data_IF_875270129765
#
_entry.id   IF_875270129765
#
_cell.length_a   1.000
_cell.length_b   1.000
_cell.length_c   1.000
_cell.angle_alpha   90.00
_cell.angle_beta   90.00
_cell.angle_gamma   90.00
#
_symmetry.space_group_name_H-M   'P 1'
#
loop_
_entity.id
_entity.type
_entity.pdbx_description
1 polymer ?
#
# COMPACT_ATOMS: atom_id res chain seq x y z
N UNK A 1 -22.32 35.51 12.98
CA UNK A 1 -21.30 34.55 12.89
C UNK A 1 -21.98 32.79 13.23
N UNK A 2 -21.94 32.33 12.24
CA UNK A 2 -22.09 30.12 12.42
C UNK A 2 -20.88 29.82 13.73
N UNK A 3 -21.95 29.50 15.07
CA UNK A 3 -20.68 29.21 15.39
C UNK A 3 -20.06 27.66 15.55
N UNK A 4 -18.96 27.42 15.45
CA UNK A 4 -18.32 26.26 14.65
C UNK A 4 -18.63 25.31 16.06
N UNK A 5 -19.58 24.31 15.70
CA UNK A 5 -19.64 23.33 16.83
C UNK A 5 -18.27 22.60 16.99
N UNK A 6 -18.04 22.76 18.49
CA UNK A 6 -16.95 22.31 18.92
C UNK A 6 -17.32 20.89 19.72
N UNK A 7 -16.42 19.87 19.89
CA UNK A 7 -16.79 18.98 20.45
C UNK A 7 -15.39 18.39 21.55
N UNK A 8 -15.37 18.01 22.45
CA UNK A 8 -14.83 17.77 23.52
C UNK A 8 -14.12 16.25 23.11
N UNK A 9 -12.93 16.08 22.88
CA UNK A 9 -12.56 14.82 22.43
C UNK A 9 -11.92 14.22 23.65
N UNK A 10 -12.38 13.16 24.12
CA UNK A 10 -12.29 12.08 25.29
C UNK A 10 -10.46 11.17 24.82
N UNK A 11 -10.68 10.86 23.91
CA UNK A 11 -10.28 9.52 22.80
C UNK A 11 -10.61 9.24 21.63
N UNK A 12 -9.64 8.31 21.09
CA UNK A 12 -9.75 7.78 19.67
C UNK A 12 -9.99 6.02 20.08
N UNK A 13 -10.68 5.65 19.28
CA UNK A 13 -11.10 3.95 19.00
C UNK A 13 -10.73 3.86 17.79
N UNK A 14 -9.54 2.52 17.53
CA UNK A 14 -9.73 2.00 16.13
C UNK A 14 -9.83 1.33 15.92
N UNK A 15 -10.45 0.81 14.47
CA UNK A 15 -10.73 -0.95 14.09
C UNK A 15 -10.50 -1.18 12.50
N UNK A 16 -9.93 -2.03 12.50
CA UNK A 16 -9.33 -2.71 10.74
C UNK A 16 -8.11 -2.31 10.94
N UNK A 17 -7.00 -2.13 11.95
CA UNK A 17 -5.73 -1.81 12.15
C UNK A 17 -5.16 -3.37 12.54
N UNK A 18 -4.59 -4.09 11.59
CA UNK A 18 -3.37 -5.28 11.87
C UNK A 18 -2.31 -4.91 11.79
N UNK A 19 -1.91 -3.87 11.61
CA UNK A 19 -0.30 -3.61 10.96
C UNK A 19 -0.07 -2.78 12.72
N UNK A 20 -0.71 -1.97 13.07
CA UNK A 20 -0.21 -1.10 14.29
C UNK A 20 -1.19 -1.42 15.52
N UNK A 21 -0.45 -1.35 16.93
CA UNK A 21 -1.64 -1.11 17.80
C UNK A 21 -2.63 -0.15 17.97
N UNK A 22 -3.38 -0.56 18.61
CA UNK A 22 -4.13 0.61 19.01
C UNK A 22 -3.36 1.77 20.40
N UNK A 23 -2.37 1.08 21.12
CA UNK A 23 -1.47 2.25 21.63
C UNK A 23 -0.44 2.48 20.76
N UNK A 24 -0.17 2.41 20.00
CA UNK A 24 0.57 3.19 18.75
C UNK A 24 -0.12 3.97 18.01
N UNK A 25 -1.40 4.06 17.71
CA UNK A 25 -2.27 5.10 16.87
C UNK A 25 -2.82 5.99 18.03
N UNK A 26 -2.94 5.26 19.04
CA UNK A 26 -2.98 6.90 20.23
C UNK A 26 -2.01 7.79 20.35
N UNK A 27 -0.81 7.27 20.24
CA UNK A 27 0.30 8.26 20.14
C UNK A 27 0.13 9.13 19.05
N UNK A 28 -0.21 8.38 17.74
CA UNK A 28 -0.29 9.30 16.58
C UNK A 28 -1.34 10.05 16.97
N UNK A 29 -2.38 10.28 17.76
CA UNK A 29 -3.57 10.95 18.04
C UNK A 29 -3.36 11.82 19.14
N UNK A 30 -2.69 11.50 19.60
CA UNK A 30 -2.40 12.25 21.26
C UNK A 30 -2.12 13.86 20.99
N UNK A 31 -2.21 14.42 19.93
CA UNK A 31 -2.23 16.11 20.28
C UNK A 31 -3.65 16.52 20.05
N UNK A 32 -4.45 15.72 19.51
CA UNK A 32 -5.76 15.52 19.15
C UNK A 32 -6.71 15.13 20.65
N UNK A 33 -6.12 14.87 21.32
CA UNK A 33 -7.39 14.17 22.74
C UNK A 33 -7.07 14.80 23.66
N UNK A 34 -8.05 14.91 24.82
CA UNK A 34 -8.44 15.74 25.76
C UNK A 34 -8.70 17.25 25.76
N UNK A 35 -8.98 17.62 24.17
CA UNK A 35 -9.70 18.97 24.26
C UNK A 35 -10.38 19.44 23.34
N UNK A 36 -11.03 20.01 23.17
CA UNK A 36 -12.41 20.74 22.16
C UNK A 36 -11.46 20.76 20.82
N UNK A 37 -11.97 19.92 20.08
CA UNK A 37 -12.18 20.31 18.65
C UNK A 37 -13.15 20.95 17.19
N UNK A 38 -12.89 21.25 16.76
CA UNK A 38 -14.08 21.31 15.55
C UNK A 38 -13.76 20.09 14.65
N UNK A 39 -14.23 19.84 13.64
CA UNK A 39 -13.99 19.36 12.60
C UNK A 39 -13.00 19.16 11.42
N UNK A 40 -12.58 20.24 11.59
CA UNK A 40 -11.28 20.31 10.61
C UNK A 40 -9.93 19.79 11.55
N UNK A 41 -9.71 19.46 12.55
CA UNK A 41 -9.19 18.96 13.93
C UNK A 41 -9.31 17.45 14.25
N UNK A 42 -10.49 16.97 13.99
CA UNK A 42 -11.04 15.99 13.84
C UNK A 42 -10.26 15.28 12.64
N UNK A 43 -10.58 15.64 11.43
CA UNK A 43 -10.05 15.38 10.20
C UNK A 43 -8.55 15.65 9.81
N UNK A 44 -7.88 16.60 11.21
CA UNK A 44 -6.28 16.28 11.08
C UNK A 44 -5.94 15.09 12.04
N UNK A 45 -6.72 14.46 12.96
CA UNK A 45 -6.38 13.50 13.46
C UNK A 45 -6.46 12.00 12.42
N UNK A 46 -7.45 12.13 11.90
CA UNK A 46 -7.76 11.09 10.76
C UNK A 46 -6.18 11.08 9.61
N UNK A 47 -6.01 12.32 9.18
CA UNK A 47 -5.05 12.52 8.21
C UNK A 47 -3.78 12.09 9.04
N UNK A 48 -3.51 12.53 10.13
CA UNK A 48 -2.04 11.94 10.80
C UNK A 48 -1.91 10.45 10.64
N UNK A 49 -3.12 9.66 11.04
CA UNK A 49 -3.09 7.86 11.64
C UNK A 49 -2.73 7.93 9.99
N UNK A 50 -3.55 8.02 8.73
CA UNK A 50 -3.44 8.42 7.37
C UNK A 50 -1.57 8.21 6.71
N UNK A 51 -0.92 9.28 7.09
CA UNK A 51 0.21 9.95 7.20
C UNK A 51 1.26 8.74 7.57
N UNK A 52 0.69 8.21 8.67
CA UNK A 52 1.21 7.22 9.88
C UNK A 52 1.89 5.87 9.06
N UNK A 53 0.20 5.48 8.10
CA UNK A 53 0.53 4.29 7.36
C UNK A 53 1.73 4.34 5.97
N UNK A 54 1.39 5.84 5.43
CA UNK A 54 1.90 5.66 4.08
C UNK A 54 3.59 6.09 4.55
N UNK A 55 3.90 6.60 5.43
CA UNK A 55 5.60 7.05 6.01
C UNK A 55 6.13 5.39 6.30
N UNK A 56 5.44 4.39 6.39
CA UNK A 56 5.62 3.34 7.12
C UNK A 56 5.45 2.07 5.83
N UNK A 57 5.10 2.46 4.70
CA UNK A 57 5.04 2.01 3.29
C UNK A 57 3.64 1.74 2.93
N UNK A 58 2.93 1.42 4.19
CA UNK A 58 1.08 1.19 3.66
C UNK A 58 0.65 2.24 2.73
N UNK A 59 1.27 2.42 1.46
CA UNK A 59 0.66 3.87 0.64
C UNK A 59 -0.42 3.88 -0.01
N UNK A 60 -1.39 2.54 -0.16
CA UNK A 60 -2.86 2.63 -0.50
C UNK A 60 -3.67 2.32 0.76
N UNK A 61 -3.38 2.27 2.45
CA UNK A 61 -4.18 2.28 3.45
C UNK A 61 -4.16 3.86 3.61
N UNK A 62 -5.53 3.80 4.76
CA UNK A 62 -5.50 5.09 5.36
C UNK A 62 -6.96 5.03 6.04
N UNK A 63 -6.94 6.16 7.11
CA UNK A 63 -7.74 6.10 8.05
C UNK A 63 -9.17 6.76 7.51
N UNK A 64 -10.63 6.10 8.00
CA UNK A 64 -11.75 7.06 7.75
C UNK A 64 -12.52 7.22 9.03
N UNK A 65 -13.41 8.56 8.78
CA UNK A 65 -14.06 8.99 10.24
C UNK A 65 -15.47 8.03 9.56
N UNK A 66 -15.99 7.67 10.32
CA UNK A 66 -17.78 6.50 9.38
C UNK A 66 -18.77 7.59 10.28
N UNK A 67 -19.74 7.66 9.80
CA UNK A 67 -20.85 8.70 10.14
C UNK A 67 -21.18 8.30 11.41
N UNK A 68 -20.90 9.18 12.97
CA UNK A 68 -20.94 8.63 14.29
C UNK A 68 -21.62 9.89 14.99
N UNK A 69 -22.35 9.77 16.06
CA UNK A 69 -22.68 10.68 17.09
C UNK A 69 -21.87 10.26 18.14
N UNK A 70 -20.81 11.02 18.59
CA UNK A 70 -19.61 10.86 19.43
C UNK A 70 -20.26 11.21 20.69
N UNK A 71 -21.44 10.99 21.85
CA UNK A 71 -21.89 11.48 22.56
C UNK A 71 -21.32 10.95 23.46
N UNK A 72 -20.09 10.03 23.87
CA UNK A 72 -19.12 9.93 24.85
C UNK A 72 -17.96 10.63 24.50
N UNK A 73 -17.23 11.48 23.52
CA UNK A 73 -16.49 12.12 23.29
C UNK A 73 -15.45 11.54 22.86
N UNK A 74 -15.81 9.65 22.56
CA UNK A 74 -14.72 8.97 21.77
C UNK A 74 -15.09 9.17 20.57
N UNK A 75 -14.11 9.01 19.55
CA UNK A 75 -14.50 9.14 17.89
C UNK A 75 -13.74 8.10 17.41
N UNK A 76 -14.27 7.21 16.69
CA UNK A 76 -14.03 6.24 15.64
C UNK A 76 -13.62 6.26 14.58
N UNK A 77 -12.30 5.81 14.84
CA UNK A 77 -11.80 6.02 13.34
C UNK A 77 -11.37 4.01 12.55
N UNK A 78 -11.68 4.32 11.47
CA UNK A 78 -11.73 3.05 10.88
C UNK A 78 -10.47 3.07 10.13
N UNK A 79 -9.46 1.95 10.35
CA UNK A 79 -8.75 1.75 9.09
C UNK A 79 -8.87 1.32 8.09
N UNK A 80 -8.74 1.21 6.69
CA UNK A 80 -8.86 0.47 6.05
C UNK A 80 -7.25 0.05 5.47
N UNK A 81 -6.93 -1.27 5.60
CA UNK A 81 -5.63 -1.27 5.36
C UNK A 81 -5.58 -1.76 4.04
N UNK A 82 -4.83 -1.46 2.99
CA UNK A 82 -4.77 -1.43 1.60
C UNK A 82 -4.15 -2.73 1.12
N UNK A 83 -4.62 -3.67 0.30
CA UNK A 83 -4.43 -4.74 -0.34
C UNK A 83 -4.36 -4.94 -2.19
N UNK A 84 -3.49 -5.38 -2.46
CA UNK A 84 -3.16 -5.75 -4.01
C UNK A 84 -4.71 -6.62 -4.58
N UNK A 85 -5.33 -6.15 -5.53
CA UNK A 85 -6.24 -6.58 -5.75
C UNK A 85 -6.14 -7.99 -7.12
N UNK A 86 -5.48 -7.13 -7.69
CA UNK A 86 -4.76 -8.46 -9.00
C UNK A 86 -3.54 -7.31 -9.58
N UNK A 87 -2.81 -8.41 -10.44
CA UNK A 87 -1.26 -8.16 -10.97
C UNK A 87 -1.72 -8.35 -12.40
N UNK A 88 -1.70 -7.28 -13.11
CA UNK A 88 -1.48 -7.01 -14.50
C UNK A 88 -0.34 -7.21 -15.03
N UNK A 89 -0.09 -8.87 -15.96
CA UNK A 89 1.52 -8.88 -16.77
C UNK A 89 1.46 -8.63 -18.20
N UNK A 90 2.34 -7.66 -18.99
CA UNK A 90 2.14 -7.36 -19.95
C UNK A 90 3.33 -7.59 -20.92
N UNK A 91 3.75 -8.12 -21.89
CA UNK A 91 5.13 -7.87 -22.41
C UNK A 91 5.99 -9.15 -22.35
N UNK A 92 5.12 -10.28 -21.45
CA UNK A 92 6.88 -11.37 -21.43
C UNK A 92 6.14 -12.09 -22.45
N UNK A 93 7.13 -12.96 -22.96
CA UNK A 93 6.27 -13.47 -24.42
C UNK A 93 6.95 -15.45 -24.17
N UNK A 94 8.13 -15.33 -23.24
CA UNK A 94 8.83 -16.47 -22.58
C UNK A 94 8.34 -16.79 -21.61
N UNK A 95 8.71 -16.11 -20.40
CA UNK A 95 8.03 -16.50 -19.21
C UNK A 95 7.07 -16.35 -18.97
N UNK A 96 6.39 -17.70 -18.35
CA UNK A 96 4.57 -17.71 -18.10
C UNK A 96 4.56 -16.62 -16.77
N UNK A 97 2.92 -16.27 -16.98
CA UNK A 97 2.63 -15.34 -16.27
C UNK A 97 2.54 -16.03 -14.69
N UNK A 98 2.01 -17.87 -14.55
CA UNK A 98 1.84 -18.25 -13.10
C UNK A 98 3.26 -18.02 -12.22
N UNK A 99 4.97 -18.07 -13.14
CA UNK A 99 6.06 -17.68 -12.89
C UNK A 99 6.07 -16.69 -11.85
N UNK A 100 5.79 -15.50 -12.63
CA UNK A 100 5.76 -14.04 -12.28
C UNK A 100 5.41 -13.44 -11.28
N UNK A 101 3.81 -13.99 -11.39
CA UNK A 101 2.80 -13.94 -10.01
C UNK A 101 3.37 -14.48 -9.11
N UNK A 102 3.36 -15.99 -9.43
CA UNK A 102 4.01 -16.67 -8.15
C UNK A 102 5.05 -16.19 -7.26
N UNK A 103 6.06 -15.36 -8.08
CA UNK A 103 7.28 -14.94 -7.75
C UNK A 103 6.43 -13.45 -6.53
N UNK A 104 5.65 -12.61 -7.29
CA UNK A 104 5.37 -11.48 -7.00
C UNK A 104 4.52 -11.61 -5.44
N UNK A 105 3.59 -12.34 -6.26
CA UNK A 105 2.70 -12.86 -4.58
C UNK A 105 2.84 -13.05 -3.10
N UNK A 106 4.58 -13.23 -3.40
CA UNK A 106 5.45 -13.23 -2.00
C UNK A 106 5.71 -12.00 -1.25
N UNK A 107 5.64 -11.02 -2.39
CA UNK A 107 6.20 -9.66 -1.44
C UNK A 107 4.94 -8.45 -1.77
N UNK A 108 3.52 -9.44 -1.94
CA UNK A 108 2.11 -8.59 -1.95
C UNK A 108 1.35 -8.86 -1.45
N UNK A 109 1.90 -9.35 0.27
CA UNK A 109 0.87 -9.49 1.25
C UNK A 109 0.31 -8.56 1.74
N UNK A 110 -1.01 -8.93 2.35
CA UNK A 110 -2.00 -8.60 2.99
C UNK A 110 -1.59 -7.92 4.44
N UNK A 111 -1.83 -6.41 5.04
CA UNK A 111 -1.73 -5.17 4.09
C UNK A 111 -0.34 -5.41 2.74
N UNK A 112 -0.80 -4.38 2.08
CA UNK A 112 0.29 -4.04 0.82
C UNK A 112 1.47 -3.15 1.80
N UNK A 113 2.55 -3.31 1.87
CA UNK A 113 4.06 -2.51 2.11
C UNK A 113 5.14 -2.71 0.53
N UNK A 114 4.49 -1.03 -0.12
CA UNK A 114 5.50 -1.00 -1.25
C UNK A 114 6.78 -1.43 -1.09
N UNK A 115 7.29 -1.14 -0.34
CA UNK A 115 8.65 -1.36 0.07
C UNK A 115 9.14 -2.63 0.00
N UNK A 116 8.21 -3.46 0.55
CA UNK A 116 8.38 -5.17 0.28
C UNK A 116 8.29 -5.39 -1.35
N UNK A 117 7.53 -4.88 -1.73
CA UNK A 117 6.95 -5.17 -3.07
C UNK A 117 8.28 -4.76 -4.08
N UNK A 118 9.14 -3.47 -3.78
CA UNK A 118 9.76 -2.68 -4.40
C UNK A 118 11.15 -3.69 -3.80
N UNK A 119 11.35 -3.79 -3.29
CA UNK A 119 12.20 -5.61 -3.16
C UNK A 119 12.25 -6.82 -4.12
N UNK A 120 10.77 -6.77 -3.85
CA UNK A 120 10.63 -8.23 -4.81
C UNK A 120 10.42 -7.66 -6.20
N UNK A 121 10.44 -6.54 -6.76
CA UNK A 121 10.76 -6.38 -7.92
C UNK A 121 11.76 -6.24 -8.72
N UNK A 122 12.69 -5.65 -7.35
CA UNK A 122 14.17 -5.98 -7.58
C UNK A 122 14.95 -7.08 -7.61
N UNK A 123 14.50 -8.16 -7.32
CA UNK A 123 14.93 -9.57 -6.84
C UNK A 123 14.54 -10.16 -8.41
N UNK A 124 13.16 -9.57 -9.33
CA UNK A 124 12.43 -10.42 -10.34
C UNK A 124 13.71 -9.69 -11.03
N UNK A 125 14.40 -8.27 -11.32
CA UNK A 125 15.61 -7.96 -12.02
C UNK A 125 16.36 -8.55 -12.03
N UNK A 126 17.18 -9.52 -11.03
CA UNK A 126 18.29 -9.88 -10.91
C UNK A 126 18.24 -11.37 -11.68
N UNK A 127 16.85 -11.65 -12.64
CA UNK A 127 16.47 -12.73 -13.10
C UNK A 127 17.28 -12.77 -14.18
N UNK A 128 18.16 -13.86 -14.54
CA UNK A 128 18.86 -13.79 -15.88
C UNK A 128 17.64 -13.86 -17.00
N UNK A 129 16.39 -14.17 -16.73
CA UNK A 129 15.19 -14.60 -17.98
C UNK A 129 14.57 -13.07 -17.73
N UNK A 130 14.94 -12.16 -17.06
CA UNK A 130 14.18 -10.93 -17.75
C UNK A 130 15.08 -9.82 -17.66
N UNK A 131 15.03 -9.11 -18.62
CA UNK A 131 15.33 -8.43 -19.48
C UNK A 131 14.94 -7.28 -18.90
N UNK A 132 14.10 -6.53 -18.66
CA UNK A 132 13.58 -5.55 -18.33
C UNK A 132 12.16 -5.92 -17.22
N UNK A 133 11.57 -4.90 -16.20
CA UNK A 133 10.24 -4.91 -15.56
C UNK A 133 10.31 -3.61 -15.44
N UNK A 134 8.75 -3.07 -15.73
CA UNK A 134 8.70 -1.55 -14.90
C UNK A 134 7.29 -2.00 -14.43
N UNK A 135 6.72 -1.44 -13.22
CA UNK A 135 5.79 -1.70 -12.60
C UNK A 135 5.24 -0.33 -11.90
N UNK A 136 3.83 -0.20 -12.23
CA UNK A 136 2.95 0.74 -11.79
C UNK A 136 2.28 0.18 -10.86
N UNK A 137 1.84 0.83 -9.53
CA UNK A 137 0.52 0.76 -8.57
C UNK A 137 -0.30 1.74 -8.74
N UNK A 138 -1.23 1.02 -9.41
CA UNK A 138 -2.81 1.46 -9.77
C UNK A 138 -3.64 1.93 -8.67
N UNK A 139 -4.62 2.89 -8.34
CA UNK A 139 -6.12 2.41 -7.59
C UNK A 139 -6.63 1.59 -8.24
N UNK A 140 -7.61 0.82 -7.30
CA UNK A 140 -8.46 -0.36 -7.73
C UNK A 140 -10.01 0.09 -7.68
N UNK A 141 -10.81 -0.81 -7.72
CA UNK A 141 -11.90 -0.34 -7.78
C UNK A 141 -12.83 0.13 -6.61
N UNK A 142 -12.11 -0.11 -5.19
CA UNK A 142 -12.59 0.02 -3.90
C UNK A 142 -12.12 0.59 -3.08
N UNK A 143 -11.69 1.51 -2.18
CA UNK A 143 -11.00 2.59 -1.56
C UNK A 143 -9.94 1.29 -0.74
N UNK A 144 -8.98 1.24 -0.61
CA UNK A 144 -7.71 -0.32 -0.01
C UNK A 144 -7.12 -0.58 -1.57
N UNK A 145 -7.82 -0.65 -2.20
CA UNK A 145 -7.56 -1.93 -3.68
C UNK A 145 -6.71 -1.26 -4.36
N UNK A 146 -5.55 -1.97 -4.40
CA UNK A 146 -4.44 -1.14 -5.83
C UNK A 146 -3.98 -2.48 -6.44
N UNK A 147 -3.94 -2.28 -8.18
CA UNK A 147 -3.94 -2.91 -9.03
C UNK A 147 -2.15 -2.44 -9.80
N UNK A 148 -1.67 -3.71 -9.24
CA UNK A 148 -0.03 -3.66 -10.08
C UNK A 148 -0.13 -4.22 -11.48
N UNK A 149 -0.12 -3.10 -12.53
CA UNK A 149 0.27 -2.98 -13.10
C UNK A 149 1.93 -3.29 -13.61
N UNK A 150 2.22 -4.61 -14.39
CA UNK A 150 4.06 -4.58 -14.18
C UNK A 150 4.09 -5.12 -16.28
N UNK A 151 4.69 -4.26 -16.73
CA UNK A 151 5.05 -4.71 -17.97
C UNK A 151 6.87 -5.74 -18.20
N UNK A 152 6.48 -6.46 -17.94
CA UNK A 152 8.28 -7.50 -18.53
C UNK A 152 8.97 -7.65 -20.22
N UNK A 153 9.70 -7.62 -19.88
CA UNK A 153 10.37 -7.92 -21.12
C UNK A 153 11.27 -9.23 -20.69
N UNK A 154 11.09 -10.23 -21.55
CA UNK A 154 12.33 -11.33 -21.11
C UNK A 154 12.99 -11.35 -21.96
N UNK A 155 14.18 -12.51 -21.77
CA UNK A 155 15.17 -13.06 -22.63
C UNK A 155 14.65 -14.44 -23.10
N UNK A 156 15.14 -13.53 -25.00
CA UNK A 156 14.42 -15.01 -25.58
C UNK A 156 15.63 -16.26 -25.36
N UNK A 157 14.91 -17.27 -25.14
CA UNK A 157 15.93 -18.44 -24.51
C UNK A 157 17.26 -19.09 -25.41
N UNK A 158 17.78 -18.31 -26.47
CA UNK A 158 18.41 -19.30 -27.78
C UNK A 158 19.29 -17.96 -27.88
N UNK A 159 20.91 -17.95 -27.68
CA UNK A 159 21.24 -17.43 -28.43
C UNK A 159 22.45 -18.01 -29.42
N UNK A 160 22.12 -18.35 -30.50
CA UNK A 160 22.77 -18.95 -32.10
C UNK A 160 23.95 -18.09 -32.22
N UNK A 161 25.33 -18.87 -31.12
CA UNK A 161 26.29 -18.50 -31.32
C UNK A 161 27.11 -19.40 -32.23
N UNK A 162 27.09 -18.58 -33.80
CA UNK A 162 28.08 -19.36 -34.61
C UNK A 162 29.77 -18.75 -34.49
N UNK A 163 29.99 -19.64 -34.01
CA UNK A 163 31.45 -19.67 -33.35
C UNK A 163 32.36 -19.90 -34.66
N UNK A 164 32.57 -19.78 -35.79
CA UNK A 164 33.59 -19.81 -36.75
C UNK A 164 35.07 -19.76 -36.24
N UNK A 165 35.15 -21.16 -35.58
CA UNK A 165 37.38 -21.37 -35.54
C UNK A 165 37.65 -21.33 -37.24
N UNK A 166 38.91 -20.63 -37.56
CA UNK A 166 39.50 -20.80 -38.72
C UNK A 166 40.72 -21.24 -38.15
N UNK A 167 41.02 -22.66 -38.49
CA UNK A 167 42.37 -23.14 -38.07
C UNK A 167 43.27 -22.98 -39.32
N UNK A 168 44.30 -22.49 -38.58
CA UNK A 168 45.38 -21.60 -39.14
C UNK A 168 46.28 -22.49 -40.69
#
# INVERSE_FOLDING_TARGET
MPTETRLFVRGYQFYGNSVFSDIELARVTDPFTKRELNSEEIEQARRAVSLHYINHGYVNSGAVIPDQNPANGIIVIRIVEGVLSRIELQGNQWLRDAYLNSRLQRWSTSPLNLNKLQEGLQLLRQNPNVRQINAELKPGTSPGEGVLDARVVDQQPFRLGLQFDRPQ
#
